data_IF_829400600295
#
_entry.id   IF_829400600295
#
_cell.length_a   1.000
_cell.length_b   1.000
_cell.length_c   1.000
_cell.angle_alpha   90.00
_cell.angle_beta   90.00
_cell.angle_gamma   90.00
#
_symmetry.space_group_name_H-M   'P 1'
#
loop_
_entity.id
_entity.type
_entity.pdbx_description
1 polymer ?
#
# COMPACT_ATOMS: atom_id res chain seq x y z
N UNK A 1 5.97 21.98 -11.10
CA UNK A 1 5.27 22.89 -11.04
C UNK A 1 4.20 23.04 -10.24
N UNK A 2 3.67 24.14 -9.37
CA UNK A 2 2.29 24.19 -8.72
C UNK A 2 1.86 25.18 -9.56
N UNK A 3 0.51 25.51 -9.73
CA UNK A 3 -0.38 26.63 -10.42
C UNK A 3 -0.70 27.04 -9.39
N UNK A 4 -0.36 27.08 -8.31
CA UNK A 4 -0.92 28.38 -7.34
C UNK A 4 -2.68 28.66 -6.65
N UNK A 5 -3.42 27.07 -7.67
CA UNK A 5 -4.82 27.31 -7.43
C UNK A 5 -5.37 26.57 -6.32
N UNK A 6 -5.70 27.16 -5.52
CA UNK A 6 -6.25 26.10 -4.47
C UNK A 6 -7.61 25.65 -4.56
N UNK A 7 -7.66 24.37 -4.74
CA UNK A 7 -8.83 23.30 -4.96
C UNK A 7 -9.18 23.03 -3.33
N UNK A 8 -10.69 22.84 -3.11
CA UNK A 8 -11.26 22.31 -2.20
C UNK A 8 -11.92 21.16 -2.89
N UNK A 9 -11.15 19.79 -2.28
CA UNK A 9 -11.86 18.39 -2.85
C UNK A 9 -13.37 18.19 -1.60
N UNK A 10 -13.95 17.66 -2.29
CA UNK A 10 -15.63 17.69 -1.50
C UNK A 10 -15.21 15.96 -1.46
N UNK A 11 -15.92 15.57 -0.75
CA UNK A 11 -16.43 13.71 -0.41
C UNK A 11 -15.13 13.47 -0.30
N UNK A 12 -13.99 13.64 0.03
CA UNK A 12 -12.73 13.06 0.21
C UNK A 12 -12.38 13.03 1.47
N UNK A 13 -11.87 12.01 2.66
CA UNK A 13 -11.28 11.60 3.84
C UNK A 13 -9.83 11.50 4.01
N UNK A 14 -9.49 12.82 4.90
CA UNK A 14 -7.97 12.96 5.00
C UNK A 14 -7.75 11.64 5.84
N UNK A 15 -6.36 11.27 5.42
CA UNK A 15 -5.99 10.32 7.14
C UNK A 15 -4.83 10.85 6.90
N UNK A 16 -4.58 11.88 8.32
CA UNK A 16 -2.79 12.45 7.95
C UNK A 16 -1.98 11.39 8.61
N UNK A 17 -2.36 10.30 8.98
CA UNK A 17 -1.31 9.02 9.75
C UNK A 17 -1.21 7.73 8.92
N UNK A 18 -1.73 7.81 7.82
CA UNK A 18 -1.09 7.34 6.32
C UNK A 18 -0.03 7.47 5.66
N UNK A 19 0.93 6.82 6.69
CA UNK A 19 2.22 7.18 6.44
C UNK A 19 3.16 6.17 5.16
N UNK A 20 2.46 5.46 4.68
CA UNK A 20 3.31 4.66 3.47
C UNK A 20 2.11 3.36 3.44
N UNK A 21 2.11 2.68 2.25
CA UNK A 21 1.82 1.36 2.16
C UNK A 21 0.26 0.79 1.58
N UNK A 22 -0.42 2.16 0.90
CA UNK A 22 -1.62 1.56 -0.27
C UNK A 22 -0.91 0.50 -0.81
N UNK A 23 -1.67 -0.82 -0.72
CA UNK A 23 -1.66 -2.08 -1.58
C UNK A 23 -2.55 -1.77 -2.70
N UNK A 24 -2.13 -1.57 -4.53
CA UNK A 24 -3.04 -1.63 -4.89
C UNK A 24 -3.27 -3.26 -5.27
N UNK A 25 -5.12 -3.26 -5.24
CA UNK A 25 -5.67 -4.50 -5.48
C UNK A 25 -5.15 -5.14 -7.08
N UNK A 26 -4.72 -4.52 -7.71
CA UNK A 26 -4.66 -4.55 -9.39
C UNK A 26 -2.98 -5.00 -9.43
N UNK A 27 -1.92 -4.45 -8.77
CA UNK A 27 -0.80 -5.39 -8.70
C UNK A 27 -0.55 -6.41 -7.68
N UNK A 28 -1.50 -6.51 -7.13
CA UNK A 28 -2.21 -7.97 -6.44
C UNK A 28 -2.08 -8.90 -7.56
N UNK A 29 -3.42 -8.93 -7.95
CA UNK A 29 -3.79 -9.16 -9.50
C UNK A 29 -3.05 -9.88 -10.56
N UNK A 30 -2.25 -8.62 -10.42
CA UNK A 30 -1.05 -9.32 -11.47
C UNK A 30 0.21 -9.83 -11.26
N UNK A 31 0.50 -9.72 -10.14
CA UNK A 31 0.83 -10.51 -9.19
C UNK A 31 0.65 -12.02 -9.12
N UNK A 32 -0.81 -12.69 -9.53
CA UNK A 32 -1.20 -13.68 -10.17
C UNK A 32 -1.81 -13.95 -8.40
N UNK A 33 -2.39 -13.11 -7.32
CA UNK A 33 -2.90 -13.15 -6.28
C UNK A 33 -4.61 -13.40 -6.37
N UNK A 34 -5.15 -14.52 -5.67
CA UNK A 34 -7.12 -14.05 -5.64
C UNK A 34 -7.36 -13.15 -4.44
N UNK A 35 -8.15 -12.61 -4.42
CA UNK A 35 -8.54 -11.51 -3.18
C UNK A 35 -10.27 -11.63 -2.93
N UNK A 36 -10.47 -12.12 -1.84
CA UNK A 36 -11.85 -12.19 -1.18
C UNK A 36 -12.36 -11.64 -0.03
N UNK A 37 -13.53 -10.78 -0.24
CA UNK A 37 -14.32 -9.19 0.63
C UNK A 37 -15.39 -10.23 1.35
N UNK A 38 -15.02 -10.59 2.46
CA UNK A 38 -16.54 -11.18 3.01
C UNK A 38 -16.67 -10.64 4.70
N UNK A 39 -18.19 -10.56 5.22
CA UNK A 39 -17.90 -10.26 6.40
C UNK A 39 -17.34 -8.57 6.98
N UNK A 40 -16.65 -8.04 6.09
CA UNK A 40 -15.85 -6.60 6.19
C UNK A 40 -14.24 -7.06 6.76
N UNK A 41 -14.15 -8.27 5.79
CA UNK A 41 -12.49 -8.95 6.08
C UNK A 41 -12.20 -8.88 4.26
N UNK A 42 -11.37 -8.20 4.29
CA UNK A 42 -10.41 -8.53 2.81
C UNK A 42 -8.99 -9.35 3.52
N UNK A 43 -9.15 -10.75 2.87
CA UNK A 43 -8.33 -12.03 2.64
C UNK A 43 -7.43 -12.23 1.02
N UNK A 44 -5.96 -11.86 1.10
CA UNK A 44 -5.14 -12.16 -0.34
C UNK A 44 -4.52 -13.58 -0.07
N UNK A 45 -4.94 -14.39 -1.18
CA UNK A 45 -4.14 -15.51 -1.55
C UNK A 45 -3.34 -15.66 -2.50
N UNK A 46 -2.09 -16.53 -2.57
CA UNK A 46 -1.49 -17.44 -3.43
C UNK A 46 -1.57 -18.11 -3.51
N UNK A 47 -2.20 -18.67 -4.57
CA UNK A 47 -2.40 -20.53 -4.28
C UNK A 47 -3.33 -20.48 -3.16
N UNK A 48 -2.90 -21.57 -3.05
CA UNK A 48 -3.51 -21.97 -1.13
C UNK A 48 -3.44 -21.12 -0.02
N UNK A 49 -2.41 -20.70 0.16
CA UNK A 49 -1.83 -19.56 1.07
C UNK A 49 -2.28 -18.33 1.19
N UNK A 50 -2.42 -17.87 2.48
CA UNK A 50 -3.23 -16.41 2.96
C UNK A 50 -1.69 -15.60 2.88
N UNK A 51 -1.31 -14.60 2.35
CA UNK A 51 -0.43 -13.87 2.40
C UNK A 51 -1.03 -12.53 3.41
N UNK A 52 -1.86 -12.20 3.19
CA UNK A 52 -2.85 -11.17 3.27
C UNK A 52 -3.96 -10.76 4.00
N UNK A 53 -4.33 -10.11 5.22
CA UNK A 53 -5.53 -10.35 5.57
C UNK A 53 -5.93 -8.95 6.25
N UNK A 54 -7.07 -8.09 5.86
CA UNK A 54 -7.10 -6.71 6.01
C UNK A 54 -8.66 -6.89 6.95
N UNK A 55 -8.81 -5.67 7.58
CA UNK A 55 -10.32 -5.35 8.37
C UNK A 55 -10.73 -3.94 7.99
N UNK A 56 -11.93 -4.19 6.91
CA UNK A 56 -12.38 -2.62 6.58
C UNK A 56 -12.43 -2.22 8.02
N UNK A 57 -12.51 -0.44 7.93
CA UNK A 57 -12.68 0.72 8.67
C UNK A 57 -13.33 2.05 7.42
N UNK A 58 -14.58 1.89 7.80
CA UNK A 58 -15.50 2.57 7.03
C UNK A 58 -15.35 2.49 5.78
N UNK A 59 -14.67 2.93 5.03
CA UNK A 59 -14.63 2.60 2.92
C UNK A 59 -12.76 1.84 3.27
N UNK A 60 -12.02 2.12 3.87
CA UNK A 60 -10.86 1.58 3.85
C UNK A 60 -10.57 0.23 4.36
N UNK A 61 -9.79 -0.48 4.01
CA UNK A 61 -8.82 -1.91 4.63
C UNK A 61 -7.55 -1.46 5.62
N UNK A 62 -7.63 -1.90 6.79
CA UNK A 62 -6.79 -2.30 7.55
C UNK A 62 -5.63 -3.18 7.89
N UNK A 63 -4.25 -2.97 7.41
CA UNK A 63 -3.72 -4.68 7.73
C UNK A 63 -4.13 -5.45 9.02
N UNK A 64 -4.26 -6.41 8.94
CA UNK A 64 -4.68 -7.02 10.09
C UNK A 64 -2.89 -7.81 10.28
N UNK A 65 -1.98 -7.46 11.21
CA UNK A 65 -0.55 -7.73 11.52
C UNK A 65 0.09 -7.28 11.09
N UNK A 66 1.41 -7.81 11.42
CA UNK A 66 3.36 -6.92 11.10
C UNK A 66 3.57 -7.18 9.72
N UNK A 67 3.45 -6.35 8.82
CA UNK A 67 4.28 -6.79 7.31
C UNK A 67 5.82 -6.89 7.84
N UNK A 68 6.59 -8.43 7.81
CA UNK A 68 7.87 -8.95 7.73
C UNK A 68 8.83 -8.11 6.60
N UNK A 69 8.71 -6.41 6.71
CA UNK A 69 10.03 -6.03 6.10
C UNK A 69 10.92 -7.15 5.80
N UNK A 70 11.21 -8.20 5.01
CA UNK A 70 12.48 -9.06 4.89
C UNK A 70 13.53 -7.74 4.37
N UNK A 71 14.45 -7.44 4.91
CA UNK A 71 15.55 -6.31 4.01
C UNK A 71 16.23 -7.70 3.36
N UNK A 72 15.94 -7.98 2.56
CA UNK A 72 16.70 -8.59 1.46
C UNK A 72 18.34 -8.31 1.91
N UNK A 73 19.13 -9.05 2.40
CA UNK A 73 20.23 -8.47 2.51
C UNK A 73 21.33 -8.61 1.30
N UNK A 74 20.88 -7.30 0.67
CA UNK A 74 21.62 -6.96 -0.91
C UNK A 74 23.06 -6.56 -0.04
N UNK A 75 23.87 -7.67 -0.35
CA UNK A 75 25.39 -7.19 0.11
C UNK A 75 25.52 -5.84 -0.57
N UNK A 76 25.84 -4.71 0.51
CA UNK A 76 25.90 -3.17 -0.21
C UNK A 76 27.95 -3.77 0.06
N UNK A 77 27.79 -2.79 -1.22
CA UNK A 77 29.00 -2.36 -2.12
C UNK A 77 28.81 -0.79 -1.97
N UNK A 78 29.14 -0.30 -0.42
CA UNK A 78 29.26 1.23 -0.39
C UNK A 78 29.61 2.05 -2.00
N UNK A 79 28.70 3.14 -2.36
CA UNK A 79 29.23 4.15 -2.72
C UNK A 79 28.09 5.10 -2.69
N UNK A 80 28.24 6.03 -1.71
CA UNK A 80 27.96 7.79 -1.94
C UNK A 80 26.23 8.18 -2.83
N UNK A 81 25.45 8.78 -1.40
CA UNK A 81 24.86 9.79 -2.00
C UNK A 81 23.60 9.93 -2.93
N UNK A 82 22.86 11.19 -2.07
CA UNK A 82 21.69 12.15 -2.29
C UNK A 82 20.72 11.30 -2.84
N UNK A 83 19.83 11.03 -1.87
CA UNK A 83 18.08 11.45 -2.10
C UNK A 83 17.72 10.56 -3.86
N UNK A 84 16.26 11.32 -3.70
CA UNK A 84 15.43 10.57 -4.79
C UNK A 84 14.60 9.50 -4.77
N UNK A 85 13.76 9.06 -3.47
CA UNK A 85 12.48 8.41 -3.98
C UNK A 85 11.24 9.12 -4.34
N UNK A 86 11.11 9.35 -5.54
CA UNK A 86 10.33 9.86 -6.46
C UNK A 86 8.82 9.60 -6.09
N UNK A 87 7.99 10.36 -5.76
CA UNK A 87 6.72 10.42 -5.75
C UNK A 87 6.10 9.66 -7.31
N UNK A 88 5.19 8.94 -6.38
CA UNK A 88 3.94 8.31 -7.42
C UNK A 88 2.44 8.96 -7.12
N UNK A 89 2.39 9.76 -8.01
CA UNK A 89 0.63 9.95 -8.58
C UNK A 89 0.70 9.83 -10.12
N UNK A 90 0.17 8.92 -10.61
CA UNK A 90 -1.17 9.24 -11.77
C UNK A 90 -2.05 9.76 -11.85
#
# INVERSE_FOLDING_TARGET
MHDSVVRTLTDVRHVPDLKKNLISLGTLESLGCKYTCEGGVLKVSYGALVIMKARRSGTFYTLLGSTVTGVAAVSTSDKSNSDITKLWHM
#
